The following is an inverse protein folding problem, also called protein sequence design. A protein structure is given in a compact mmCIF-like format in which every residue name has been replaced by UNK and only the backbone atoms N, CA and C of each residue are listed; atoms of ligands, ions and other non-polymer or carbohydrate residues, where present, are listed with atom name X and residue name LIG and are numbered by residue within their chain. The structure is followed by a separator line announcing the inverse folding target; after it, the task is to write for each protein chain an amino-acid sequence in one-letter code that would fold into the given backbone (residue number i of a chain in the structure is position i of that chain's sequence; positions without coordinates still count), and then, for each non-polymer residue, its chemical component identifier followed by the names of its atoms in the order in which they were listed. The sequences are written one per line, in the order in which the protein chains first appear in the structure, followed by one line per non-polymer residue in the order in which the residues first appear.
data_IF_857518668868
#
_entry.id   IF_857518668868
#
_cell.length_a   1.000
_cell.length_b   1.000
_cell.length_c   1.000
_cell.angle_alpha   90.00
_cell.angle_beta   90.00
_cell.angle_gamma   90.00
#
_symmetry.space_group_name_H-M   'P 1'
#
loop_
_entity.id
_entity.type
_entity.pdbx_description
1 polymer ?
#
# COMPACT_ATOMS: atom_id res chain seq x y z
N UNK A 1 4.92 4.23 1.22
CA UNK A 1 6.56 3.59 1.00
C UNK A 1 6.59 2.39 1.55
N UNK A 2 6.88 1.24 0.87
CA UNK A 2 6.66 -0.39 1.98
C UNK A 2 8.35 -0.21 1.60
N UNK A 3 9.07 -0.58 2.84
CA UNK A 3 10.46 -0.40 3.06
C UNK A 3 10.98 -1.83 3.49
N UNK A 4 11.94 -2.39 2.73
CA UNK A 4 12.90 -3.89 2.78
C UNK A 4 14.20 -3.47 2.66
N UNK A 5 15.15 -4.02 3.04
CA UNK A 5 16.59 -4.38 3.10
C UNK A 5 17.13 -4.82 1.46
N UNK A 6 18.18 -4.44 1.24
CA UNK A 6 18.95 -5.11 0.00
C UNK A 6 18.94 -6.49 0.18
N UNK A 7 19.51 -6.72 1.05
CA UNK A 7 19.54 -8.11 1.75
C UNK A 7 18.09 -9.35 1.30
N UNK A 8 17.08 -8.82 1.92
CA UNK A 8 15.62 -9.51 1.79
C UNK A 8 15.11 -9.23 0.93
N UNK A 9 15.64 -7.90 -0.33
CA UNK A 9 15.28 -8.00 -2.00
C UNK A 9 15.83 -9.54 -2.66
N UNK A 10 17.38 -9.67 -2.00
CA UNK A 10 18.40 -10.50 -2.44
C UNK A 10 17.96 -12.11 -2.47
N UNK A 11 17.22 -12.16 -1.16
CA UNK A 11 16.90 -13.82 -1.10
C UNK A 11 15.23 -13.60 -1.64
N UNK A 12 14.41 -12.62 -2.15
CA UNK A 12 13.41 -13.15 -2.21
C UNK A 12 13.01 -13.22 -4.18
N UNK A 13 14.75 -12.50 -4.77
CA UNK A 13 14.72 -13.21 -6.21
C UNK A 13 15.41 -14.52 -6.32
N UNK A 14 16.14 -15.04 -5.02
CA UNK A 14 16.72 -16.27 -5.55
C UNK A 14 15.62 -17.24 -4.75
N UNK A 15 14.66 -16.67 -4.22
CA UNK A 15 13.27 -17.94 -3.73
C UNK A 15 12.51 -17.93 -5.17
N UNK A 16 12.74 -16.88 -6.18
CA UNK A 16 11.72 -16.57 -7.38
C UNK A 16 12.28 -18.01 -8.74
N UNK A 17 13.73 -18.15 -8.06
CA UNK A 17 14.46 -18.75 -8.83
C UNK A 17 14.53 -20.11 -8.62
N UNK A 18 14.49 -20.28 -7.31
CA UNK A 18 14.60 -21.94 -6.72
C UNK A 18 13.59 -22.45 -6.96
N UNK A 19 12.16 -21.82 -6.92
CA UNK A 19 10.69 -22.03 -7.35
C UNK A 19 10.11 -22.70 -8.70
N UNK A 20 10.28 -23.43 -9.48
CA UNK A 20 9.72 -23.31 -10.55
C UNK A 20 8.36 -22.49 -10.72
N UNK A 21 7.39 -22.62 -10.24
CA UNK A 21 5.83 -22.19 -10.01
C UNK A 21 6.28 -20.73 -10.04
N UNK A 22 7.15 -20.28 -9.78
CA UNK A 22 7.09 -18.95 -9.44
C UNK A 22 8.06 -18.23 -10.24
N UNK A 23 9.46 -18.88 -11.14
CA UNK A 23 10.02 -18.49 -11.97
C UNK A 23 9.59 -17.34 -13.19
N UNK A 24 8.60 -17.28 -13.56
CA UNK A 24 7.34 -16.38 -14.22
C UNK A 24 7.25 -15.23 -13.61
N UNK A 25 7.71 -14.89 -12.06
CA UNK A 25 7.24 -13.63 -11.69
C UNK A 25 9.02 -12.91 -11.58
N UNK A 26 9.99 -13.49 -12.23
CA UNK A 26 11.34 -12.86 -12.21
C UNK A 26 12.02 -12.42 -13.19
N UNK A 27 12.36 -11.54 -13.16
CA UNK A 27 12.60 -10.63 -14.34
C UNK A 27 14.04 -10.09 -14.51
N UNK A 28 15.21 -10.63 -15.04
CA UNK A 28 16.21 -10.32 -15.82
C UNK A 28 16.75 -8.93 -15.12
N UNK A 29 15.91 -8.02 -15.86
CA UNK A 29 16.14 -6.33 -15.29
C UNK A 29 15.82 -5.93 -13.98
N UNK A 30 15.23 -6.44 -13.26
CA UNK A 30 15.12 -6.67 -11.98
C UNK A 30 17.42 -6.66 -11.35
N UNK A 31 18.05 -7.42 -11.57
CA UNK A 31 19.50 -7.24 -11.25
C UNK A 31 19.75 -5.72 -11.75
N UNK A 32 19.42 -5.57 -12.87
CA UNK A 32 20.53 -4.16 -12.95
C UNK A 32 19.73 -2.88 -12.09
N UNK A 33 18.28 -3.57 -12.53
CA UNK A 33 17.58 -1.98 -11.46
C UNK A 33 18.05 -2.17 -9.65
N UNK A 34 18.45 -3.11 -9.62
CA UNK A 34 19.17 -3.47 -8.11
C UNK A 34 20.53 -2.93 -7.47
N UNK A 35 21.49 -2.86 -8.76
CA UNK A 35 22.80 -1.90 -8.97
C UNK A 35 22.40 -0.75 -8.95
N UNK A 36 21.28 -0.01 -8.61
CA UNK A 36 20.76 1.81 -8.65
C UNK A 36 19.93 1.62 -7.42
N UNK A 37 20.39 0.72 -6.12
CA UNK A 37 19.43 0.52 -4.51
C UNK A 37 19.91 2.13 -3.86
N UNK A 38 21.23 2.90 -3.97
CA UNK A 38 21.81 3.76 -3.62
C UNK A 38 20.83 4.92 -4.10
N UNK A 39 21.10 5.14 -5.58
CA UNK A 39 20.55 6.13 -5.97
C UNK A 39 18.44 6.22 -5.90
N UNK A 40 18.07 5.31 -6.15
CA UNK A 40 16.47 5.13 -5.41
C UNK A 40 16.35 4.99 -4.17
N UNK A 41 17.36 4.68 -2.80
CA UNK A 41 17.01 5.64 -1.39
C UNK A 41 17.62 6.88 -1.30
N UNK A 42 18.56 7.63 -2.31
CA UNK A 42 18.51 8.97 -2.08
C UNK A 42 16.92 9.41 -2.59
N UNK A 43 16.67 9.15 -3.75
CA UNK A 43 15.52 9.61 -4.67
C UNK A 43 14.27 9.19 -4.00
N UNK A 44 14.11 8.65 -2.94
CA UNK A 44 12.64 8.28 -1.94
C UNK A 44 13.34 9.39 -1.01
N UNK A 45 14.33 9.66 -0.38
CA UNK A 45 14.35 10.48 0.72
C UNK A 45 14.21 11.92 0.35
N UNK A 46 14.99 12.32 -1.00
CA UNK A 46 14.38 13.70 -1.44
C UNK A 46 12.56 13.73 -1.68
N UNK A 47 12.24 12.34 -2.20
CA UNK A 47 10.57 12.31 -2.29
C UNK A 47 9.85 12.73 -0.80
N UNK A 48 10.52 11.86 0.45
CA UNK A 48 9.85 12.26 1.70
C UNK A 48 9.96 13.43 2.24
N UNK A 49 11.29 14.05 1.69
CA UNK A 49 11.10 15.71 2.20
C UNK A 49 10.70 16.39 2.18
N UNK A 50 10.24 16.25 0.28
CA UNK A 50 9.56 17.25 -0.58
C UNK A 50 8.41 17.40 -0.39
N UNK A 51 7.75 15.89 -0.42
CA UNK A 51 5.98 15.46 -0.78
C UNK A 51 5.61 15.22 0.41
N UNK A 52 5.82 14.79 1.59
CA UNK A 52 5.11 14.74 2.95
C UNK A 52 5.08 16.03 3.60
N UNK A 53 3.63 16.01 3.61
CA UNK A 53 3.28 17.17 4.68
C UNK A 53 2.31 16.79 5.69
N UNK A 54 1.72 17.78 6.39
CA UNK A 54 0.59 17.77 7.68
C UNK A 54 -0.36 17.22 6.99
N UNK A 55 -1.06 17.91 5.60
CA UNK A 55 -2.38 17.26 4.79
C UNK A 55 -2.46 16.20 4.34
N UNK A 56 -1.19 15.87 3.60
CA UNK A 56 -0.82 14.46 2.44
C UNK A 56 0.21 13.91 3.62
N UNK A 57 0.42 13.25 4.42
CA UNK A 57 1.46 12.60 5.48
C UNK A 57 2.15 11.23 4.46
N UNK A 58 2.88 10.80 4.66
CA UNK A 58 3.41 9.81 3.76
C UNK A 58 4.13 9.12 5.04
N UNK A 59 4.12 7.36 4.77
CA UNK A 59 4.13 6.69 5.91
C UNK A 59 5.74 5.74 5.32
N UNK A 60 6.61 5.40 5.81
CA UNK A 60 7.40 4.31 5.68
C UNK A 60 6.94 3.04 6.43
N UNK A 61 6.49 2.43 5.64
CA UNK A 61 6.22 0.62 6.38
C UNK A 61 7.53 -0.51 6.39
N UNK A 62 7.81 -0.76 7.43
CA UNK A 62 8.76 -1.84 6.80
C UNK A 62 8.12 -3.27 6.81
N UNK A 63 8.79 -3.81 5.73
CA UNK A 63 7.81 -4.61 4.66
C UNK A 63 8.39 -6.24 5.11
N UNK A 64 9.38 -6.20 5.70
CA UNK A 64 9.51 -8.02 5.46
C UNK A 64 8.94 -8.64 6.23
N UNK A 65 8.44 -8.54 7.43
CA UNK A 65 7.16 -8.85 8.07
C UNK A 65 5.77 -8.65 7.31
N UNK A 66 5.33 -9.44 6.93
CA UNK A 66 4.16 -9.48 6.06
C UNK A 66 2.73 -8.86 6.82
N UNK A 67 2.55 -9.88 8.17
CA UNK A 67 1.79 -9.79 9.08
C UNK A 67 2.19 -8.27 9.51
N UNK A 68 2.82 -8.07 10.31
CA UNK A 68 2.83 -6.77 10.89
C UNK A 68 2.77 -5.48 9.39
N UNK A 69 3.18 -5.53 8.32
CA UNK A 69 3.01 -4.72 7.19
C UNK A 69 1.48 -4.45 7.04
N UNK A 70 0.97 -5.47 7.03
CA UNK A 70 -0.62 -5.88 6.25
C UNK A 70 -1.23 -5.02 7.52
N UNK A 71 -0.84 -5.41 8.78
CA UNK A 71 -1.68 -4.63 9.95
C UNK A 71 -1.59 -2.93 10.27
N UNK A 72 -0.30 -2.46 9.81
CA UNK A 72 -0.12 -1.43 10.08
C UNK A 72 -0.73 -0.52 8.95
N UNK A 73 -0.72 -0.74 7.81
CA UNK A 73 -1.44 -0.41 6.53
C UNK A 73 -2.94 -0.22 6.89
N UNK A 74 -3.73 -1.34 7.53
CA UNK A 74 -5.16 -1.44 7.53
C UNK A 74 -5.09 -0.41 9.00
N UNK A 75 -4.64 -0.52 10.37
CA UNK A 75 -4.44 0.50 11.27
C UNK A 75 -4.40 1.87 10.66
N UNK A 76 -3.77 2.34 9.65
CA UNK A 76 -3.37 3.68 8.91
C UNK A 76 -4.58 4.15 8.06
N UNK A 77 -5.25 2.97 7.52
CA UNK A 77 -6.36 3.46 6.33
C UNK A 77 -7.53 3.74 7.56
N UNK A 78 -7.48 2.45 8.60
CA UNK A 78 -9.07 2.50 9.47
C UNK A 78 -9.27 3.86 10.41
N UNK A 79 -8.07 3.85 10.56
CA UNK A 79 -7.51 5.55 11.70
C UNK A 79 -8.38 6.67 10.63
N UNK A 80 -7.81 7.06 9.72
CA UNK A 80 -7.81 8.23 8.43
C UNK A 80 -9.29 7.93 8.56
N UNK A 81 -10.55 6.83 7.64
CA UNK A 81 -11.59 6.96 7.74
C UNK A 81 -12.49 7.16 8.83
N UNK A 82 -11.93 6.73 10.46
CA UNK A 82 -12.73 7.20 11.17
C UNK A 82 -12.70 8.98 11.22
N UNK A 83 -11.38 9.33 11.28
CA UNK A 83 -11.62 10.72 11.42
C UNK A 83 -12.71 11.77 10.03
N UNK A 84 -12.55 10.88 9.18
CA UNK A 84 -13.06 11.36 7.88
C UNK A 84 -14.79 11.06 8.49
N UNK A 85 -15.21 10.42 8.78
CA UNK A 85 -16.58 9.98 9.39
C UNK A 85 -17.63 10.08 8.04
N UNK A 86 -16.95 8.98 7.14
CA UNK A 86 -18.23 9.11 6.17
C UNK A 86 -19.31 8.80 6.53
N UNK A 87 -20.90 9.22 5.58
CA UNK A 87 -21.47 8.97 5.85
C UNK A 87 -22.51 9.17 4.92
N UNK A 88 -23.58 8.18 4.68
CA UNK A 88 -24.22 7.95 3.71
C UNK A 88 -25.30 8.88 3.46
N UNK A 89 -25.23 9.71 1.87
CA UNK A 89 -25.75 10.83 1.29
C UNK A 89 -27.32 10.89 1.62
N UNK A 90 -27.67 12.10 2.07
CA UNK A 90 -29.40 11.95 2.11
C UNK A 90 -29.99 11.44 0.75
N UNK A 91 -31.31 10.27 0.77
CA UNK A 91 -32.08 10.09 -0.45
C UNK A 91 -32.60 11.24 -1.03
N UNK A 92 -32.42 11.53 -2.39
CA UNK A 92 -32.95 12.08 -3.21
C UNK A 92 -34.58 12.00 -3.06
N UNK A 93 -35.22 11.34 -2.32
CA UNK A 93 -36.80 10.49 -2.61
C UNK A 93 -37.35 11.03 -1.09
N UNK A 94 -38.36 11.17 -0.59
CA UNK A 94 -38.88 10.83 0.65
C UNK A 94 -38.97 9.53 0.56
N UNK A 95 -38.13 8.90 1.93
CA UNK A 95 -38.15 7.61 2.25
C UNK A 95 -39.23 7.34 3.22
N UNK A 96 -40.07 8.25 3.86
CA UNK A 96 -41.70 7.82 4.23
C UNK A 96 -42.77 7.28 3.92
N UNK A 97 -42.61 7.77 2.20
CA UNK A 97 -43.36 7.59 1.11
C UNK A 97 -43.32 6.54 0.36
N UNK A 98 -41.65 6.11 0.32
CA UNK A 98 -41.96 4.77 -0.31
C UNK A 98 -41.51 3.60 1.16
N UNK A 99 -42.36 2.67 1.11
CA UNK A 99 -41.70 1.47 1.74
C UNK A 99 -41.63 0.08 1.16
N UNK A 100 -40.93 -1.34 1.58
CA UNK A 100 -41.33 -2.08 0.89
C UNK A 100 -42.72 -2.67 1.12
N UNK A 101 -43.69 -2.58 1.38
CA UNK A 101 -44.85 -2.97 1.69
C UNK A 101 -45.69 -1.79 0.29
N UNK A 102 -45.07 -0.39 0.11
CA UNK A 102 -45.73 0.24 -1.20
C UNK A 102 -45.31 0.20 -2.78
N UNK A 103 -44.13 -1.06 -2.72
CA UNK A 103 -43.81 -1.98 -3.57
C UNK A 103 -44.56 -2.82 -4.22
N UNK A 104 -45.59 -3.02 -5.65
CA UNK A 104 -46.19 -4.36 -5.81
C UNK A 104 -45.19 -4.93 -7.15
#
# INVERSE_FOLDING_TARGET
MLNVTPEYQLDRFKRRLDNPGKNWKFNPGDLDERKLWSDYMSAFEIALKECATDQAPWYVVPAENRRFRDYMIAKVIRDELQKMNPQYPEPEFDATVYTSSSIS
#
